data_IF_518435441716
#
_entry.id   IF_518435441716
#
_cell.length_a   1.000
_cell.length_b   1.000
_cell.length_c   1.000
_cell.angle_alpha   90.00
_cell.angle_beta   90.00
_cell.angle_gamma   90.00
#
_symmetry.space_group_name_H-M   'P 1'
#
loop_
_entity.id
_entity.type
_entity.pdbx_description
1 polymer ?
#
# COMPACT_ATOMS: atom_id res chain seq x y z
N UNK A 1 4.60 6.33 -4.70
CA UNK A 1 5.68 6.51 -5.22
C UNK A 1 6.23 5.26 -5.85
N UNK A 2 6.81 5.89 -7.59
CA UNK A 2 7.41 4.53 -8.22
C UNK A 2 8.47 3.85 -7.89
N UNK A 3 8.55 2.53 -8.32
CA UNK A 3 10.33 2.17 -8.32
C UNK A 3 10.66 1.50 -9.35
N UNK A 4 12.14 0.99 -9.73
CA UNK A 4 11.79 0.11 -11.13
C UNK A 4 12.97 -0.92 -10.70
N UNK A 5 12.64 -2.16 -10.70
CA UNK A 5 13.41 -3.39 -10.85
C UNK A 5 13.68 -4.02 -11.59
N UNK A 6 14.59 -4.92 -11.87
CA UNK A 6 14.43 -5.58 -12.78
C UNK A 6 13.38 -5.94 -13.82
N UNK A 7 12.78 -6.43 -12.95
CA UNK A 7 11.19 -7.32 -13.55
C UNK A 7 10.55 -6.69 -13.59
N UNK A 8 10.54 -5.08 -13.85
CA UNK A 8 9.51 -3.78 -14.34
C UNK A 8 9.00 -2.80 -13.41
N UNK A 9 8.34 -1.77 -13.13
CA UNK A 9 8.00 -0.76 -12.94
C UNK A 9 6.92 -1.09 -11.20
N UNK A 10 7.12 -0.96 -9.79
CA UNK A 10 6.36 -0.88 -8.81
C UNK A 10 5.76 -0.15 -8.08
N UNK A 11 4.81 0.03 -7.59
CA UNK A 11 4.39 1.05 -6.90
C UNK A 11 5.00 0.53 -5.19
N UNK A 12 5.57 2.14 -4.85
CA UNK A 12 6.07 1.87 -3.58
C UNK A 12 5.02 2.81 -2.21
N UNK A 13 4.82 1.80 -1.52
CA UNK A 13 4.00 3.06 -0.48
C UNK A 13 5.18 2.93 1.28
N UNK A 14 5.38 4.15 1.65
CA UNK A 14 6.49 4.25 2.30
C UNK A 14 5.33 4.32 3.32
N UNK A 15 5.19 4.03 4.63
CA UNK A 15 5.14 3.86 6.08
C UNK A 15 5.75 4.83 6.89
N UNK A 16 4.66 6.03 6.95
CA UNK A 16 5.34 7.23 7.52
C UNK A 16 5.98 6.91 9.00
N UNK A 17 7.11 7.50 9.49
CA UNK A 17 7.99 7.15 11.05
C UNK A 17 6.36 7.30 12.15
N UNK A 18 6.16 8.26 11.97
CA UNK A 18 4.64 8.54 12.97
C UNK A 18 4.05 7.55 13.37
N UNK A 19 3.77 6.71 12.45
CA UNK A 19 2.96 5.25 12.57
C UNK A 19 3.80 4.08 13.43
N UNK A 20 4.06 4.62 14.60
CA UNK A 20 4.44 3.77 15.67
C UNK A 20 4.05 2.06 15.51
N UNK A 21 4.22 2.06 14.61
CA UNK A 21 3.49 0.36 14.83
C UNK A 21 4.52 -0.43 15.14
N UNK A 22 4.56 -1.21 16.19
CA UNK A 22 5.27 -2.10 16.60
C UNK A 22 5.43 -3.28 15.82
N UNK A 23 6.41 -4.25 15.83
CA UNK A 23 6.65 -5.27 15.07
C UNK A 23 5.77 -6.18 14.56
N UNK A 24 4.45 -6.64 15.83
CA UNK A 24 3.93 -7.68 15.39
C UNK A 24 2.41 -7.43 14.61
N UNK A 25 2.15 -5.46 15.04
CA UNK A 25 1.17 -5.64 13.82
C UNK A 25 1.47 -5.31 12.70
N UNK A 26 3.10 -4.96 12.26
CA UNK A 26 3.44 -4.53 10.96
C UNK A 26 3.38 -6.13 9.94
N UNK A 27 3.82 -7.52 11.11
CA UNK A 27 3.96 -8.50 10.34
C UNK A 27 2.84 -9.53 10.48
N UNK A 28 1.21 -8.64 10.86
CA UNK A 28 -0.06 -9.21 10.68
C UNK A 28 -0.28 -8.29 9.67
N UNK A 29 -0.35 -7.26 9.43
CA UNK A 29 -0.70 -6.40 8.33
C UNK A 29 0.34 -7.00 7.11
N UNK A 30 1.36 -7.27 7.11
CA UNK A 30 2.14 -7.76 5.60
C UNK A 30 1.40 -9.13 5.58
N UNK A 31 1.13 -10.22 7.02
CA UNK A 31 0.81 -11.21 6.66
C UNK A 31 -0.70 -11.47 5.96
N UNK A 32 -2.01 -9.88 6.73
CA UNK A 32 -2.59 -9.98 5.85
C UNK A 32 -3.01 -9.42 4.11
N UNK A 33 -1.82 -8.83 3.80
CA UNK A 33 -1.60 -8.01 2.70
C UNK A 33 -1.12 -9.06 1.39
N UNK A 34 -0.46 -10.19 2.76
CA UNK A 34 0.23 -11.52 1.22
C UNK A 34 -1.46 -12.34 1.04
N UNK A 35 -1.96 -12.70 2.07
CA UNK A 35 -3.19 -13.62 1.76
C UNK A 35 -4.32 -12.95 1.00
N UNK A 36 -4.17 -11.63 0.65
CA UNK A 36 -5.29 -11.22 0.14
C UNK A 36 -4.93 -11.10 -1.82
N UNK A 37 -5.55 -12.01 -2.44
CA UNK A 37 -5.59 -12.54 -3.89
C UNK A 37 -7.20 -11.75 -4.34
N UNK A 38 -7.41 -11.07 -5.09
CA UNK A 38 -8.24 -10.82 -5.61
C UNK A 38 -8.25 -9.97 -7.21
N UNK A 39 -8.70 -10.57 -8.11
CA UNK A 39 -8.70 -9.93 -9.67
C UNK A 39 -8.88 -8.28 -9.33
N UNK A 40 -9.56 -7.31 -8.55
CA UNK A 40 -9.30 -6.28 -8.14
C UNK A 40 -9.05 -5.46 -7.59
N UNK A 41 -8.01 -5.87 -6.86
CA UNK A 41 -7.11 -5.95 -5.93
C UNK A 41 -5.67 -5.81 -6.24
N UNK A 42 -5.16 -4.59 -6.40
CA UNK A 42 -3.51 -4.61 -6.59
C UNK A 42 -2.63 -5.61 -5.79
N UNK A 43 -1.97 -6.31 -7.03
CA UNK A 43 -1.45 -7.42 -6.14
C UNK A 43 -0.12 -6.91 -5.15
N UNK A 44 -0.24 -7.17 -4.06
CA UNK A 44 1.13 -7.07 -3.29
C UNK A 44 2.34 -7.83 -3.76
N UNK A 45 3.63 -7.18 -3.55
CA UNK A 45 4.64 -8.43 -4.08
C UNK A 45 5.89 -8.27 -3.15
N UNK A 46 5.91 -7.80 -2.03
CA UNK A 46 6.71 -8.00 -1.36
C UNK A 46 6.69 -6.46 0.08
N UNK A 47 7.70 -6.53 0.76
CA UNK A 47 7.96 -5.38 1.78
C UNK A 47 9.26 -5.31 2.10
N UNK A 48 10.14 -4.47 2.19
CA UNK A 48 11.05 -4.23 2.63
C UNK A 48 11.30 -3.55 4.51
N UNK A 49 11.42 -3.87 5.45
CA UNK A 49 11.68 -3.76 6.74
C UNK A 49 13.21 -3.68 7.08
N UNK A 50 13.79 -2.33 7.59
CA UNK A 50 14.39 -2.03 8.19
C UNK A 50 14.70 -1.00 9.27
N UNK A 51 15.65 -1.43 10.41
CA UNK A 51 15.75 -0.62 11.37
C UNK A 51 17.49 -0.23 11.60
N UNK A 52 17.48 0.85 11.62
CA UNK A 52 18.74 1.18 11.46
C UNK A 52 18.95 2.61 12.60
N UNK A 53 20.24 2.43 13.74
CA UNK A 53 20.43 3.32 14.57
C UNK A 53 21.05 4.41 13.86
N UNK A 54 20.62 5.68 14.33
CA UNK A 54 21.00 7.09 13.47
C UNK A 54 21.17 7.88 14.80
N UNK A 55 22.30 8.43 14.58
CA UNK A 55 22.46 9.36 15.76
C UNK A 55 21.84 11.02 15.49
N UNK A 56 21.20 11.19 16.69
CA UNK A 56 20.04 12.55 16.88
C UNK A 56 20.75 12.87 18.10
N UNK A 57 20.60 14.53 18.09
CA UNK A 57 20.04 15.27 19.44
C UNK A 57 19.08 15.16 19.96
N UNK A 58 19.40 14.90 21.37
CA UNK A 58 18.04 15.19 22.08
C UNK A 58 18.40 16.06 23.58
N UNK A 59 17.95 17.12 23.72
CA UNK A 59 18.35 17.76 24.94
C UNK A 59 19.47 18.27 24.71
N UNK A 60 20.24 19.04 24.05
CA UNK A 60 21.63 19.08 23.77
C UNK A 60 22.82 17.55 23.74
N UNK A 61 22.29 16.57 24.26
CA UNK A 61 23.04 15.10 24.15
C UNK A 61 23.28 14.62 22.77
N UNK A 62 24.70 13.69 22.44
CA UNK A 62 23.82 12.68 20.99
C UNK A 62 23.20 11.47 21.84
N UNK A 63 22.58 10.80 21.25
CA UNK A 63 21.85 9.69 21.60
C UNK A 63 21.96 9.40 20.64
N UNK A 64 21.66 7.34 20.59
CA UNK A 64 21.30 6.92 18.84
C UNK A 64 20.01 6.40 19.24
N UNK A 65 19.34 7.02 18.11
CA UNK A 65 17.96 6.68 18.20
C UNK A 65 17.63 5.55 16.88
N UNK A 66 16.55 5.06 17.00
CA UNK A 66 16.18 4.23 15.97
C UNK A 66 14.87 4.20 15.26
N UNK A 67 15.49 4.41 13.79
CA UNK A 67 14.60 4.91 13.02
C UNK A 67 14.00 4.07 12.18
N UNK A 68 13.40 3.41 12.09
CA UNK A 68 12.41 2.73 11.36
C UNK A 68 12.16 3.10 9.70
N UNK A 69 12.45 2.11 9.05
CA UNK A 69 11.90 2.42 7.33
C UNK A 69 11.46 0.73 6.79
N UNK A 70 10.11 0.92 6.66
CA UNK A 70 9.09 0.06 6.13
C UNK A 70 8.59 0.67 4.88
N UNK A 71 8.81 -0.42 4.03
CA UNK A 71 7.91 0.01 2.69
C UNK A 71 7.17 -1.10 2.15
N UNK A 72 6.05 -0.82 1.23
CA UNK A 72 5.36 -1.69 0.95
C UNK A 72 5.60 -2.15 -0.54
N UNK A 73 5.56 -2.36 -1.15
CA UNK A 73 5.85 -2.86 -2.58
C UNK A 73 4.34 -3.91 -3.28
N UNK A 74 3.68 -3.37 -4.29
CA UNK A 74 2.56 -3.47 -5.55
C UNK A 74 2.48 -3.39 -6.71
N UNK A 75 1.97 -4.34 -7.78
CA UNK A 75 1.94 -4.05 -8.93
C UNK A 75 1.77 -2.23 -9.12
N UNK A 76 2.30 -2.21 -10.38
CA UNK A 76 2.56 -0.62 -10.83
C UNK A 76 0.94 -0.50 -11.53
N UNK A 77 0.23 0.47 -11.11
CA UNK A 77 -1.08 0.39 -11.70
C UNK A 77 -0.95 1.96 -12.35
N UNK A 78 -0.71 1.92 -14.48
CA UNK A 78 -0.90 2.59 -14.78
C UNK A 78 -1.27 3.61 -15.68
N UNK A 79 -2.81 3.11 -14.77
CA UNK A 79 -3.53 4.52 -15.44
C UNK A 79 -3.86 5.16 -14.17
N UNK A 80 -3.28 4.61 -12.75
CA UNK A 80 -3.36 6.03 -11.84
C UNK A 80 -4.46 5.81 -10.87
N UNK A 81 -4.58 6.33 -9.85
CA UNK A 81 -5.67 6.46 -8.68
C UNK A 81 -6.75 6.88 -9.36
N UNK A 82 -7.99 6.41 -8.94
CA UNK A 82 -9.61 6.54 -9.24
C UNK A 82 -10.04 8.13 -8.96
N UNK A 83 -9.24 8.74 -8.35
CA UNK A 83 -9.69 9.65 -7.71
C UNK A 83 -9.42 10.91 -8.72
N UNK A 84 -8.36 10.84 -9.46
CA UNK A 84 -7.87 11.40 -10.53
C UNK A 84 -9.16 11.58 -11.56
N UNK A 85 -9.62 10.34 -11.92
CA UNK A 85 -10.44 9.90 -13.08
C UNK A 85 -11.89 10.00 -12.55
N UNK A 86 -12.16 10.76 -11.52
CA UNK A 86 -13.41 11.21 -10.70
C UNK A 86 -13.05 12.31 -10.83
N UNK A 87 -12.50 13.06 -10.04
CA UNK A 87 -12.75 14.61 -10.18
C UNK A 87 -12.21 15.32 -11.42
N UNK A 88 -11.64 14.43 -12.39
CA UNK A 88 -11.46 15.09 -13.67
C UNK A 88 -12.88 15.45 -14.37
N UNK A 89 -13.21 17.00 -14.38
CA UNK A 89 -14.37 17.78 -15.10
C UNK A 89 -14.26 17.66 -16.55
N UNK A 90 -12.92 17.23 -17.30
CA UNK A 90 -13.18 17.25 -18.61
C UNK A 90 -13.25 15.98 -19.34
N UNK A 91 -13.21 14.84 -18.06
CA UNK A 91 -13.43 13.13 -18.60
C UNK A 91 -14.27 12.34 -17.38
N UNK A 92 -15.23 13.43 -17.45
CA UNK A 92 -16.67 12.38 -16.43
C UNK A 92 -16.21 11.17 -16.84
N UNK A 93 -16.37 10.41 -15.68
CA UNK A 93 -16.56 9.01 -16.04
C UNK A 93 -18.03 8.39 -16.96
N UNK A 94 -17.87 7.49 -17.95
CA UNK A 94 -19.34 7.16 -18.35
C UNK A 94 -19.89 6.33 -17.23
N UNK A 95 -21.52 6.45 -17.28
CA UNK A 95 -22.09 5.43 -15.82
C UNK A 95 -22.13 3.78 -16.43
N UNK A 96 -21.74 3.43 -17.51
CA UNK A 96 -21.23 2.17 -17.39
C UNK A 96 -20.08 1.55 -16.95
N UNK A 97 -18.76 2.97 -17.28
CA UNK A 97 -17.81 2.71 -16.40
C UNK A 97 -17.63 2.78 -14.93
N UNK A 98 -18.39 3.76 -14.11
CA UNK A 98 -19.08 3.86 -12.86
C UNK A 98 -19.59 2.48 -12.56
N UNK A 99 -20.41 1.90 -12.89
CA UNK A 99 -21.23 0.68 -12.67
C UNK A 99 -19.95 -0.34 -12.45
N UNK A 100 -19.04 -0.32 -13.47
CA UNK A 100 -17.70 -1.76 -13.84
C UNK A 100 -17.11 -1.53 -12.17
N UNK A 101 -16.58 -0.03 -12.20
CA UNK A 101 -16.17 0.00 -10.86
C UNK A 101 -16.70 -0.35 -9.54
N UNK A 102 -17.81 -0.06 -9.20
CA UNK A 102 -18.85 -0.10 -8.15
C UNK A 102 -19.01 -1.68 -7.93
N UNK A 103 -19.15 -2.88 -9.50
CA UNK A 103 -19.12 -3.95 -9.31
C UNK A 103 -18.03 -4.65 -9.01
N UNK A 104 -17.11 -3.64 -9.34
CA UNK A 104 -15.14 -4.31 -8.91
C UNK A 104 -15.04 -4.75 -7.36
N UNK A 105 -15.65 -3.22 -6.79
CA UNK A 105 -15.58 -3.17 -5.32
C UNK A 105 -16.49 -4.17 -4.80
N UNK A 106 -17.56 -4.48 -5.00
CA UNK A 106 -19.07 -4.83 -4.34
C UNK A 106 -18.35 -6.94 -4.84
N UNK A 107 -17.61 -7.02 -5.88
CA UNK A 107 -17.17 -8.19 -5.40
C UNK A 107 -15.99 -8.71 -4.53
N UNK A 108 -15.18 -7.58 -4.35
CA UNK A 108 -14.37 -7.37 -3.24
C UNK A 108 -14.72 -8.13 -1.79
N UNK A 109 -16.03 -7.42 -1.68
CA UNK A 109 -16.45 -7.86 -0.05
C UNK A 109 -17.10 -8.86 -0.25
N UNK A 110 -17.73 -9.41 -1.24
CA UNK A 110 -18.18 -10.87 -1.31
C UNK A 110 -17.11 -12.14 -1.10
N UNK A 111 -15.93 -12.16 -1.43
CA UNK A 111 -15.12 -12.92 -2.02
C UNK A 111 -14.84 -12.83 -0.19
N UNK A 112 -14.20 -12.06 0.46
CA UNK A 112 -13.62 -11.89 1.94
C UNK A 112 -14.84 -12.63 2.14
N UNK A 113 -15.88 -12.18 2.75
CA UNK A 113 -16.91 -12.53 3.33
C UNK A 113 -17.36 -14.24 3.10
N UNK A 114 -16.67 -14.83 2.13
CA UNK A 114 -16.72 -16.90 2.11
C UNK A 114 -15.56 -17.46 2.90
N UNK A 115 -13.89 -16.55 2.96
CA UNK A 115 -12.92 -16.85 3.23
C UNK A 115 -12.68 -17.29 4.68
N UNK A 116 -14.07 -16.40 5.64
CA UNK A 116 -14.59 -16.57 6.72
C UNK A 116 -15.28 -17.67 7.70
N UNK A 117 -15.31 -18.32 6.87
CA UNK A 117 -16.11 -19.93 6.92
C UNK A 117 -15.46 -20.86 6.26
#
# INVERSE_FOLDING_TARGET
MQGILQSGTVAVKRLSLALDMDENNFNQEVSSLIRVKHKNIVRFLGYCADTQGKVEKYMGKMVIADVRQRLLCFAFMPNGSLDKHINDASRGLEWRTCYQIIKGIWDICRQNSIAEY
#
